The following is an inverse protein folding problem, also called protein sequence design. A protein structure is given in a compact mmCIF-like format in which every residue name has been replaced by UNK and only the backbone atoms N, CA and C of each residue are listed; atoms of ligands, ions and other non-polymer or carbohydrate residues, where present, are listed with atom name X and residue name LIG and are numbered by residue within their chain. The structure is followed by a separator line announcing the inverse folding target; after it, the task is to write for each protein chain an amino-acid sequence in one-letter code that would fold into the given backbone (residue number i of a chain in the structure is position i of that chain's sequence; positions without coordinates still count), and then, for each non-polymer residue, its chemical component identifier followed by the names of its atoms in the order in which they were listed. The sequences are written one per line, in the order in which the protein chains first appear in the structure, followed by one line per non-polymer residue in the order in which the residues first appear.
data_IF_733000333664
#
_entry.id   IF_733000333664
#
_cell.length_a   1.000
_cell.length_b   1.000
_cell.length_c   1.000
_cell.angle_alpha   90.00
_cell.angle_beta   90.00
_cell.angle_gamma   90.00
#
_symmetry.space_group_name_H-M   'P 1'
#
loop_
_entity.id
_entity.type
_entity.pdbx_description
1 polymer ?
#
# COMPACT_ATOMS: atom_id res chain seq x y z
N UNK A 1 -11.99 -84.82 -43.62
CA UNK A 1 -12.90 -83.27 -43.80
C UNK A 1 -14.22 -84.09 -43.01
N UNK A 2 -14.49 -82.53 -42.35
CA UNK A 2 -15.62 -82.00 -41.96
C UNK A 2 -15.65 -82.50 -40.27
N UNK A 3 -15.78 -81.37 -39.07
CA UNK A 3 -16.35 -80.85 -39.03
C UNK A 3 -16.55 -79.80 -37.47
N UNK A 4 -16.24 -78.93 -37.17
CA UNK A 4 -16.41 -78.15 -35.65
C UNK A 4 -17.63 -78.78 -35.17
N UNK A 5 -17.23 -78.83 -33.61
CA UNK A 5 -18.32 -77.95 -32.80
C UNK A 5 -18.03 -78.04 -31.30
N UNK A 6 -18.08 -76.35 -31.19
CA UNK A 6 -17.59 -75.74 -29.29
C UNK A 6 -18.58 -76.68 -28.25
N UNK A 7 -17.55 -76.68 -27.29
CA UNK A 7 -19.06 -76.21 -25.92
C UNK A 7 -17.59 -75.35 -24.96
N UNK A 8 -18.00 -73.87 -25.19
CA UNK A 8 -17.58 -72.82 -24.12
C UNK A 8 -18.17 -73.21 -22.75
N UNK A 9 -17.03 -72.56 -22.00
CA UNK A 9 -17.30 -72.66 -20.70
C UNK A 9 -16.89 -71.24 -19.65
N UNK A 10 -17.95 -70.55 -19.42
CA UNK A 10 -18.55 -68.99 -18.93
C UNK A 10 -17.03 -68.94 -18.05
N UNK A 11 -16.50 -67.56 -18.41
CA UNK A 11 -16.04 -66.47 -17.28
C UNK A 11 -16.41 -65.31 -17.69
N UNK A 12 -17.33 -64.87 -17.28
CA UNK A 12 -17.82 -63.33 -16.88
C UNK A 12 -16.99 -62.59 -16.28
N UNK A 13 -16.35 -61.27 -16.48
CA UNK A 13 -15.69 -61.39 -15.76
C UNK A 13 -16.31 -59.40 -15.99
N UNK A 14 -17.42 -59.12 -14.80
CA UNK A 14 -17.90 -57.29 -15.03
C UNK A 14 -16.57 -56.59 -14.51
N UNK A 15 -15.81 -55.75 -15.57
CA UNK A 15 -15.00 -54.77 -14.87
C UNK A 15 -16.10 -53.87 -15.00
N UNK A 16 -16.54 -52.90 -13.55
CA UNK A 16 -17.07 -51.84 -13.25
C UNK A 16 -15.68 -51.00 -13.09
N UNK A 17 -15.98 -50.17 -14.49
CA UNK A 17 -15.48 -48.64 -14.63
C UNK A 17 -16.03 -47.42 -14.03
N UNK A 18 -15.47 -47.30 -12.63
CA UNK A 18 -16.10 -46.04 -11.51
C UNK A 18 -15.72 -45.23 -12.46
N UNK A 19 -16.00 -44.18 -13.13
CA UNK A 19 -15.80 -42.80 -14.08
C UNK A 19 -16.02 -41.76 -12.63
N UNK A 20 -14.76 -42.04 -11.53
CA UNK A 20 -15.15 -40.50 -11.02
C UNK A 20 -15.09 -39.05 -11.71
N UNK A 21 -16.25 -38.43 -11.68
CA UNK A 21 -16.50 -37.11 -12.38
C UNK A 21 -16.13 -36.00 -11.18
N UNK A 22 -14.85 -35.79 -11.21
CA UNK A 22 -14.56 -34.94 -10.77
C UNK A 22 -14.82 -33.35 -11.30
N UNK A 23 -16.19 -33.12 -10.73
CA UNK A 23 -16.95 -31.69 -10.66
C UNK A 23 -15.97 -31.05 -10.30
N UNK A 24 -14.75 -30.02 -11.23
CA UNK A 24 -14.31 -28.65 -11.22
C UNK A 24 -15.89 -28.00 -10.63
N UNK A 25 -15.59 -27.35 -9.45
CA UNK A 25 -16.48 -26.14 -9.51
C UNK A 25 -15.41 -24.87 -9.75
N UNK A 26 -15.77 -24.55 -10.94
CA UNK A 26 -14.98 -23.55 -11.33
C UNK A 26 -15.24 -22.27 -10.90
N UNK A 27 -15.02 -21.73 -9.63
CA UNK A 27 -14.98 -20.34 -8.69
C UNK A 27 -14.95 -19.30 -10.00
N UNK A 28 -15.14 -18.59 -10.34
CA UNK A 28 -15.94 -17.46 -11.29
C UNK A 28 -14.75 -16.92 -10.74
N UNK A 29 -13.77 -16.33 -11.57
CA UNK A 29 -12.54 -15.56 -11.40
C UNK A 29 -12.79 -14.01 -12.30
N UNK A 30 -12.23 -12.84 -11.95
CA UNK A 30 -12.73 -11.63 -12.63
C UNK A 30 -11.17 -10.93 -13.00
N UNK A 31 -11.32 -10.81 -14.38
CA UNK A 31 -10.55 -10.44 -15.37
C UNK A 31 -10.40 -8.71 -15.52
N UNK A 32 -9.02 -7.87 -14.82
CA UNK A 32 -9.10 -6.61 -14.96
C UNK A 32 -8.01 -6.57 -16.09
N UNK A 33 -8.27 -5.22 -16.79
CA UNK A 33 -7.51 -5.14 -18.04
C UNK A 33 -7.58 -4.06 -18.34
N UNK A 34 -6.32 -3.20 -18.48
CA UNK A 34 -5.67 -2.03 -18.92
C UNK A 34 -5.76 -1.96 -19.98
N UNK A 35 -7.23 -1.68 -20.80
CA UNK A 35 -6.79 -0.97 -22.23
C UNK A 35 -5.73 -0.19 -22.75
N UNK A 36 -6.13 0.52 -22.24
CA UNK A 36 -5.34 1.93 -23.04
C UNK A 36 -4.45 2.66 -21.30
N UNK A 37 -3.52 2.85 -22.25
CA UNK A 37 -2.04 3.81 -20.95
C UNK A 37 -1.86 5.48 -21.62
N UNK A 38 -1.51 6.16 -21.49
CA UNK A 38 -0.85 7.29 -21.77
C UNK A 38 0.34 7.66 -22.54
N UNK A 39 0.32 7.99 -23.57
CA UNK A 39 1.14 7.55 -24.84
C UNK A 39 2.92 8.14 -23.95
N UNK A 40 3.02 8.43 -23.02
CA UNK A 40 4.13 9.33 -22.52
C UNK A 40 4.14 7.71 -21.79
N UNK A 41 4.05 7.05 -21.63
CA UNK A 41 4.35 5.46 -20.32
C UNK A 41 5.44 5.40 -21.03
N UNK A 42 6.58 4.67 -20.30
CA UNK A 42 8.00 4.51 -20.83
C UNK A 42 7.47 2.82 -20.78
N UNK A 43 8.33 2.14 -22.12
CA UNK A 43 8.52 1.14 -22.57
C UNK A 43 8.73 -0.23 -21.39
N UNK A 44 7.81 -1.43 -21.23
CA UNK A 44 7.57 -2.19 -20.59
C UNK A 44 7.58 -1.98 -19.46
N UNK A 45 6.78 -0.83 -19.13
CA UNK A 45 6.00 -0.26 -17.86
C UNK A 45 6.05 -1.75 -16.42
N UNK A 46 6.09 -2.72 -16.73
CA UNK A 46 5.63 -3.77 -15.68
C UNK A 46 4.39 -2.71 -14.35
N UNK A 47 3.00 -3.32 -14.93
CA UNK A 47 1.76 -2.57 -14.69
C UNK A 47 1.70 -3.50 -13.16
N UNK A 48 0.63 -3.39 -12.47
CA UNK A 48 0.59 -3.73 -11.04
C UNK A 48 -1.18 -2.99 -10.55
N UNK A 49 -1.87 -4.34 -9.96
CA UNK A 49 -2.47 -3.74 -9.18
C UNK A 49 -2.22 -3.42 -7.81
N UNK A 50 -2.38 -2.76 -7.00
CA UNK A 50 -2.55 -2.41 -5.65
C UNK A 50 -3.99 -2.41 -5.11
N UNK A 51 -4.62 -3.16 -3.99
CA UNK A 51 -5.54 -2.72 -3.13
C UNK A 51 -5.87 -3.60 -1.96
N UNK A 52 -7.06 -3.97 -1.76
CA UNK A 52 -7.29 -4.08 -0.12
C UNK A 52 -7.12 -5.53 -0.32
N UNK A 53 -7.00 -6.65 -1.41
CA UNK A 53 -6.84 -8.05 -1.33
C UNK A 53 -4.97 -7.96 -1.77
N UNK A 54 -4.02 -7.10 -1.46
CA UNK A 54 -2.60 -7.46 -1.66
C UNK A 54 -2.35 -6.25 -0.35
N UNK A 55 -2.91 -5.58 0.89
CA UNK A 55 -2.58 -5.12 1.59
C UNK A 55 -2.13 -3.68 1.71
N UNK A 56 -2.56 -3.06 0.26
CA UNK A 56 -2.15 -1.63 -0.37
C UNK A 56 -0.58 -2.13 -0.66
N UNK A 57 0.16 -2.88 -0.84
CA UNK A 57 1.76 -2.98 -0.81
C UNK A 57 1.72 -3.19 -2.17
N UNK A 58 2.09 -1.81 -3.38
CA UNK A 58 2.65 -2.05 -4.66
C UNK A 58 3.61 -3.09 -4.96
N UNK A 59 4.37 -3.07 -5.96
CA UNK A 59 4.52 -4.43 -6.73
C UNK A 59 5.04 -5.58 -6.17
N UNK A 60 3.92 -6.45 -6.26
CA UNK A 60 4.27 -7.42 -5.62
C UNK A 60 4.18 -8.36 -6.72
N UNK A 61 4.86 -8.99 -7.20
CA UNK A 61 4.54 -9.75 -8.22
C UNK A 61 3.67 -10.88 -8.37
N UNK A 62 2.84 -11.27 -7.53
CA UNK A 62 1.56 -11.99 -7.70
C UNK A 62 0.48 -11.63 -8.48
N UNK A 63 0.53 -9.81 -8.57
CA UNK A 63 -0.45 -8.99 -8.83
C UNK A 63 0.57 -8.16 -10.11
N UNK A 64 1.16 -8.70 -10.61
CA UNK A 64 1.72 -8.05 -11.74
C UNK A 64 0.97 -8.46 -12.91
N UNK A 65 0.32 -7.42 -13.78
CA UNK A 65 -0.46 -8.12 -14.90
C UNK A 65 0.05 -8.19 -15.94
N UNK A 66 -0.13 -9.08 -16.80
CA UNK A 66 0.96 -10.08 -18.14
C UNK A 66 0.18 -9.03 -19.57
N UNK A 67 1.04 -8.66 -20.14
CA UNK A 67 0.90 -8.10 -21.34
C UNK A 67 0.17 -9.07 -22.47
N UNK A 68 -0.83 -8.77 -23.23
CA UNK A 68 -1.47 -9.41 -24.06
C UNK A 68 -1.16 -8.96 -25.69
N UNK A 69 -1.29 -9.82 -26.53
CA UNK A 69 -0.91 -9.62 -27.81
C UNK A 69 -1.34 -8.73 -28.84
N UNK A 70 -2.45 -8.31 -28.27
CA UNK A 70 -3.20 -6.81 -28.51
C UNK A 70 -2.74 -5.74 -27.90
N UNK A 71 -1.97 -5.92 -26.88
CA UNK A 71 -1.13 -4.84 -26.33
C UNK A 71 -1.68 -4.24 -24.97
N UNK A 72 -3.10 -5.21 -24.25
CA UNK A 72 -3.68 -4.69 -23.48
C UNK A 72 -2.39 -5.52 -22.54
N UNK A 73 -2.75 -4.95 -21.05
CA UNK A 73 -2.63 -5.57 -19.97
C UNK A 73 -3.51 -6.76 -19.10
N UNK A 74 -3.14 -7.56 -18.22
CA UNK A 74 -4.35 -8.11 -17.49
C UNK A 74 -4.44 -8.84 -16.11
N UNK A 75 -4.32 -8.66 -15.12
CA UNK A 75 -4.56 -9.71 -14.38
C UNK A 75 -5.88 -10.29 -14.11
N UNK A 76 -5.87 -12.09 -13.89
CA UNK A 76 -6.89 -12.55 -12.87
C UNK A 76 -7.12 -12.31 -11.49
N UNK A 77 -8.26 -11.80 -10.95
CA UNK A 77 -8.04 -11.69 -9.68
C UNK A 77 -8.98 -13.13 -9.08
N UNK A 78 -8.81 -13.60 -7.81
CA UNK A 78 -9.84 -14.96 -7.69
C UNK A 78 -10.78 -13.90 -7.24
N UNK A 79 -12.20 -14.78 -6.46
CA UNK A 79 -12.74 -13.93 -6.23
C UNK A 79 -13.29 -13.55 -5.20
N UNK A 80 -13.87 -12.96 -4.93
CA UNK A 80 -13.49 -11.35 -3.50
C UNK A 80 -15.40 -11.60 -2.82
N UNK A 81 -15.73 -11.64 -1.69
CA UNK A 81 -16.76 -11.55 -0.74
C UNK A 81 -17.09 -9.87 -0.58
N UNK A 82 -16.20 -9.25 -0.55
CA UNK A 82 -15.90 -7.85 -0.43
C UNK A 82 -15.64 -7.24 -1.51
N UNK A 83 -16.23 -5.56 -1.24
CA UNK A 83 -15.75 -4.96 -2.38
C UNK A 83 -14.54 -5.01 -2.35
N UNK A 84 -14.06 -4.73 -4.06
CA UNK A 84 -12.37 -4.61 -4.35
C UNK A 84 -12.39 -3.41 -4.22
N UNK A 85 -11.40 -2.59 -3.46
CA UNK A 85 -10.68 -1.32 -3.63
C UNK A 85 -9.12 -1.38 -4.42
N UNK A 86 -8.96 -0.89 -5.12
CA UNK A 86 -7.77 -0.91 -5.73
C UNK A 86 -7.00 0.58 -6.94
N UNK A 87 -5.58 0.19 -7.39
CA UNK A 87 -5.19 1.25 -8.21
C UNK A 87 -4.42 0.45 -8.86
N UNK A 88 -3.86 1.26 -9.80
CA UNK A 88 -3.39 0.43 -10.74
C UNK A 88 -1.71 1.63 -10.90
N UNK A 89 -0.48 0.23 -10.43
CA UNK A 89 0.73 1.14 -10.40
C UNK A 89 2.00 0.51 -11.69
N UNK A 90 3.03 1.23 -11.47
CA UNK A 90 4.35 0.83 -12.38
C UNK A 90 5.26 0.19 -11.03
N UNK A 91 4.87 -0.35 -10.16
CA UNK A 91 5.00 -0.73 -9.01
C UNK A 91 5.51 -0.14 -7.51
N UNK A 92 5.07 1.54 -7.94
CA UNK A 92 5.55 1.81 -6.43
C UNK A 92 4.33 3.02 -6.60
N UNK A 93 4.51 3.81 -5.03
CA UNK A 93 3.24 5.03 -4.98
C UNK A 93 3.50 5.91 -5.92
N UNK A 94 4.57 6.05 -5.84
CA UNK A 94 5.45 7.04 -6.90
C UNK A 94 4.96 7.45 -8.43
N UNK A 95 4.27 5.62 -8.68
CA UNK A 95 4.54 5.23 -10.32
C UNK A 95 2.85 5.49 -10.49
N UNK A 96 1.80 5.49 -9.37
CA UNK A 96 0.27 5.36 -9.91
C UNK A 96 -0.16 5.90 -10.31
N UNK A 97 -1.62 5.80 -10.99
CA UNK A 97 -2.38 6.57 -11.89
C UNK A 97 -2.56 8.14 -11.46
N UNK A 98 -2.83 8.49 -12.40
CA UNK A 98 -3.47 9.70 -11.87
C UNK A 98 -4.59 10.14 -12.68
N UNK A 99 -5.46 11.18 -12.48
CA UNK A 99 -6.31 12.50 -13.62
C UNK A 99 -5.27 13.03 -14.67
N UNK A 100 -6.18 12.50 -15.59
CA UNK A 100 -5.42 13.07 -16.97
C UNK A 100 -4.56 14.69 -16.63
N UNK A 101 -5.22 15.57 -15.46
CA UNK A 101 -4.05 16.92 -15.60
C UNK A 101 -3.41 16.19 -14.59
N UNK A 102 -3.13 15.38 -14.05
CA UNK A 102 -2.06 15.06 -13.00
C UNK A 102 -2.50 14.83 -11.62
N UNK A 103 -4.25 14.81 -10.89
CA UNK A 103 -3.95 15.36 -9.74
C UNK A 103 -4.34 13.84 -9.18
N UNK A 104 -4.84 13.66 -8.26
CA UNK A 104 -4.96 12.49 -7.33
C UNK A 104 -6.52 11.83 -7.66
N UNK A 105 -6.42 10.73 -8.22
CA UNK A 105 -7.66 10.08 -7.97
C UNK A 105 -7.64 9.03 -6.78
N UNK A 106 -9.02 9.27 -6.57
CA UNK A 106 -9.63 8.16 -5.44
C UNK A 106 -9.35 6.89 -5.66
N UNK A 107 -10.16 5.72 -5.19
CA UNK A 107 -9.51 4.51 -5.21
C UNK A 107 -10.63 4.09 -6.27
N UNK A 108 -10.27 3.30 -6.93
CA UNK A 108 -11.17 2.13 -8.43
C UNK A 108 -12.02 1.65 -7.05
N UNK A 109 -13.49 1.25 -7.09
CA UNK A 109 -14.26 0.85 -6.24
C UNK A 109 -15.07 -0.29 -7.26
N UNK A 110 -14.97 -1.47 -6.95
CA UNK A 110 -15.98 -2.81 -7.60
C UNK A 110 -16.65 -3.16 -6.18
N UNK A 111 -18.38 -2.59 -6.39
CA UNK A 111 -18.75 -3.46 -5.71
C UNK A 111 -19.99 -4.22 -5.93
N UNK A 112 -20.58 -5.45 -5.25
CA UNK A 112 -22.04 -5.90 -5.71
C UNK A 112 -21.41 -6.82 -6.48
N UNK A 113 -22.19 -7.56 -6.98
CA UNK A 113 -21.92 -9.01 -8.10
C UNK A 113 -21.18 -8.53 -9.01
N UNK A 114 -19.64 -8.87 -8.80
CA UNK A 114 -18.39 -8.51 -9.69
C UNK A 114 -19.09 -9.43 -10.67
N UNK A 115 -18.45 -8.40 -12.01
CA UNK A 115 -18.59 -9.20 -13.61
C UNK A 115 -17.21 -10.06 -14.30
N UNK A 116 -17.34 -10.61 -14.87
CA UNK A 116 -16.78 -11.56 -15.77
C UNK A 116 -15.15 -10.60 -15.75
N UNK A 117 -14.95 -9.11 -16.49
CA UNK A 117 -14.14 -8.41 -16.86
C UNK A 117 -14.34 -7.39 -16.47
N UNK A 118 -13.41 -6.30 -16.18
CA UNK A 118 -13.89 -5.00 -15.93
C UNK A 118 -12.42 -4.24 -16.81
N UNK A 119 -12.77 -3.05 -17.51
CA UNK A 119 -12.18 -2.61 -18.84
C UNK A 119 -11.95 -1.01 -17.90
N UNK A 120 -10.29 -1.23 -18.01
CA UNK A 120 -9.53 0.13 -16.98
C UNK A 120 -8.81 1.25 -18.71
N UNK A 121 -9.13 2.34 -18.40
CA UNK A 121 -7.82 3.19 -19.21
C UNK A 121 -7.05 4.03 -17.83
N UNK A 122 -5.93 3.92 -17.91
CA UNK A 122 -4.78 4.75 -17.15
C UNK A 122 -4.84 6.04 -18.00
N UNK A 123 -4.80 7.32 -17.83
CA UNK A 123 -4.99 8.50 -17.93
C UNK A 123 -3.80 8.90 -17.79
N UNK A 124 -2.51 9.01 -17.09
CA UNK A 124 -1.38 9.82 -16.61
C UNK A 124 -0.80 8.60 -15.52
N UNK A 125 0.37 9.08 -15.18
CA UNK A 125 1.04 8.79 -13.97
C UNK A 125 1.54 9.79 -13.27
N UNK A 126 1.82 9.71 -11.68
CA UNK A 126 2.32 10.32 -10.80
C UNK A 126 3.22 11.23 -10.96
N UNK A 127 3.89 9.94 -11.27
CA UNK A 127 6.11 10.70 -11.62
C UNK A 127 6.13 11.39 -12.74
N UNK A 128 5.06 11.08 -13.90
CA UNK A 128 5.44 11.89 -15.17
C UNK A 128 4.46 13.21 -15.31
N UNK A 129 3.72 13.45 -14.36
CA UNK A 129 3.72 14.81 -14.10
C UNK A 129 4.84 15.91 -13.80
N UNK A 130 4.96 16.77 -14.33
CA UNK A 130 6.08 17.48 -13.86
C UNK A 130 5.39 18.44 -12.37
N UNK A 131 5.84 17.82 -11.09
CA UNK A 131 5.31 18.79 -10.05
C UNK A 131 6.32 20.05 -9.44
N UNK A 132 5.61 20.65 -9.19
CA UNK A 132 6.93 21.64 -8.97
C UNK A 132 7.91 21.46 -7.45
N UNK A 133 8.89 22.02 -7.64
CA UNK A 133 9.95 21.55 -6.80
C UNK A 133 9.48 21.44 -5.17
N UNK A 134 9.51 20.59 -4.47
CA UNK A 134 8.78 20.45 -3.42
C UNK A 134 9.75 21.77 -2.73
N UNK A 135 9.42 22.33 -1.64
CA UNK A 135 9.79 23.41 -0.95
C UNK A 135 10.09 22.92 0.86
N UNK A 136 11.49 23.15 0.96
CA UNK A 136 11.46 23.43 2.77
C UNK A 136 10.22 24.49 2.89
N UNK A 137 9.47 24.23 4.48
CA UNK A 137 8.74 25.07 5.15
C UNK A 137 9.12 25.37 6.44
N UNK A 138 9.43 24.24 6.69
CA UNK A 138 10.33 23.54 8.05
C UNK A 138 10.95 25.12 8.73
N UNK A 139 10.17 26.04 10.24
CA UNK A 139 10.87 27.07 10.79
C UNK A 139 11.91 26.36 11.22
N UNK A 140 13.01 27.65 11.61
CA UNK A 140 14.52 27.15 12.36
C UNK A 140 14.05 26.52 13.63
N UNK A 141 12.83 26.23 14.15
CA UNK A 141 12.81 25.45 15.30
C UNK A 141 12.71 23.69 15.11
N UNK A 142 12.76 23.56 14.23
CA UNK A 142 12.54 22.02 13.50
C UNK A 142 13.98 21.61 13.41
N UNK A 143 14.40 20.35 13.78
CA UNK A 143 15.15 20.02 13.79
C UNK A 143 15.31 17.86 13.17
N UNK A 144 16.09 17.49 12.63
CA UNK A 144 16.33 16.13 12.62
C UNK A 144 17.25 15.51 13.82
N UNK A 145 16.47 15.20 14.84
CA UNK A 145 17.14 14.97 16.07
C UNK A 145 18.11 13.99 15.75
N UNK A 146 18.12 13.07 14.45
CA UNK A 146 18.75 11.17 14.36
C UNK A 146 17.59 10.72 12.82
N UNK A 147 18.62 10.67 12.21
CA UNK A 147 17.83 10.30 10.86
C UNK A 147 17.78 8.71 10.42
N UNK A 148 18.23 8.02 12.16
CA UNK A 148 18.44 6.63 11.61
C UNK A 148 18.31 6.14 13.03
N UNK A 149 17.49 6.77 14.05
CA UNK A 149 17.48 6.34 15.60
C UNK A 149 16.75 4.90 15.60
N UNK A 150 17.87 3.91 16.40
CA UNK A 150 17.37 2.88 16.31
C UNK A 150 15.95 2.42 17.49
N UNK A 151 15.26 1.58 16.85
CA UNK A 151 13.93 0.96 17.69
C UNK A 151 14.56 -0.51 17.69
N UNK A 152 15.34 -0.74 18.41
CA UNK A 152 15.81 -1.93 18.61
C UNK A 152 14.83 -2.97 19.22
N UNK A 153 13.84 -2.67 19.32
CA UNK A 153 12.52 -3.53 20.12
C UNK A 153 11.76 -4.46 18.05
N UNK A 154 11.97 -3.82 17.29
CA UNK A 154 11.68 -3.36 15.90
C UNK A 154 12.60 -4.31 14.97
N UNK A 155 14.23 -4.27 15.57
CA UNK A 155 15.17 -4.71 14.69
C UNK A 155 15.33 -3.13 12.94
N UNK A 156 14.87 -2.06 13.51
CA UNK A 156 14.76 -1.10 12.12
C UNK A 156 15.06 -0.05 13.25
N UNK A 157 15.76 1.04 11.65
CA UNK A 157 15.86 2.74 12.45
C UNK A 157 14.38 3.49 11.79
N UNK A 158 14.44 4.73 12.54
CA UNK A 158 13.75 5.80 12.24
C UNK A 158 14.11 7.07 12.42
N UNK A 159 13.69 8.32 11.68
CA UNK A 159 13.83 9.59 11.53
C UNK A 159 13.00 10.25 12.92
N UNK A 160 14.08 10.97 13.51
CA UNK A 160 13.14 11.51 15.03
C UNK A 160 13.75 12.95 14.12
N UNK A 161 12.21 13.69 14.63
CA UNK A 161 11.99 15.05 14.72
C UNK A 161 12.16 15.82 15.95
N UNK A 162 12.58 17.11 16.06
CA UNK A 162 12.66 17.33 17.35
C UNK A 162 12.24 19.33 16.54
N UNK A 163 11.09 19.71 17.43
CA UNK A 163 10.44 21.25 17.28
C UNK A 163 10.82 21.47 18.53
N UNK A 164 11.64 22.73 18.64
CA UNK A 164 11.86 23.59 19.86
C UNK A 164 11.33 24.68 20.22
N UNK A 165 10.88 25.45 21.20
CA UNK A 165 10.04 26.56 21.38
C UNK A 165 11.44 27.74 21.25
N UNK A 166 10.87 28.87 20.57
CA UNK A 166 12.25 29.88 20.33
C UNK A 166 12.48 30.58 21.37
N UNK A 167 12.52 30.35 22.50
CA UNK A 167 12.71 30.85 23.91
C UNK A 167 13.34 30.00 24.61
N UNK A 168 13.70 28.29 23.79
CA UNK A 168 14.28 27.21 24.65
C UNK A 168 15.46 27.71 25.04
N UNK A 169 16.73 28.44 24.61
CA UNK A 169 17.83 28.55 24.58
C UNK A 169 17.75 29.78 25.14
N UNK A 170 17.36 30.13 26.11
CA UNK A 170 17.20 31.33 26.58
C UNK A 170 17.06 31.59 27.94
N UNK A 171 16.16 30.20 28.29
CA UNK A 171 15.15 30.35 29.64
C UNK A 171 16.04 29.05 30.17
N UNK A 172 15.98 28.92 31.98
CA UNK A 172 16.31 27.45 32.07
C UNK A 172 14.44 27.36 32.88
N UNK A 173 13.83 27.06 31.31
CA UNK A 173 12.34 26.90 31.28
C UNK A 173 12.22 25.36 31.39
N UNK A 174 11.71 24.61 31.81
CA UNK A 174 10.90 23.66 31.54
C UNK A 174 9.30 23.26 30.92
N UNK A 175 9.88 22.33 29.70
CA UNK A 175 8.32 22.45 28.67
C UNK A 175 8.24 20.57 28.73
N UNK A 176 6.72 20.75 28.76
CA UNK A 176 5.97 19.91 28.24
C UNK A 176 6.41 18.83 26.70
N UNK A 177 7.03 17.51 26.92
CA UNK A 177 7.02 17.11 25.64
C UNK A 177 5.65 16.42 24.60
N UNK A 178 5.79 16.71 23.91
CA UNK A 178 4.00 15.73 22.81
C UNK A 178 5.15 15.17 22.53
N UNK A 179 4.93 13.91 21.77
CA UNK A 179 5.39 13.07 20.91
C UNK A 179 4.06 12.72 20.06
N UNK A 180 4.56 13.35 18.84
CA UNK A 180 3.33 13.24 17.42
C UNK A 180 4.00 12.11 16.17
N UNK A 181 2.78 11.19 16.06
CA UNK A 181 3.54 10.14 14.81
C UNK A 181 3.30 10.65 13.40
N UNK A 182 3.48 9.98 12.80
CA UNK A 182 3.62 10.50 10.95
C UNK A 182 4.27 11.39 10.95
N UNK A 183 5.84 11.72 11.38
CA UNK A 183 6.24 13.10 11.32
C UNK A 183 6.91 13.40 10.39
N UNK A 184 6.65 12.63 9.34
CA UNK A 184 6.97 13.32 7.95
C UNK A 184 6.39 14.38 7.86
N UNK A 185 4.98 14.21 7.98
CA UNK A 185 3.61 15.36 7.50
C UNK A 185 3.86 16.73 8.55
N UNK A 186 4.60 16.06 9.43
CA UNK A 186 4.47 17.34 10.64
C UNK A 186 5.09 18.85 10.47
N UNK A 187 6.21 18.59 10.00
CA UNK A 187 7.38 19.93 9.90
C UNK A 187 7.55 20.70 9.01
N UNK A 188 7.83 19.90 7.56
CA UNK A 188 7.97 20.01 6.10
C UNK A 188 7.69 19.66 4.97
N UNK A 189 6.95 20.47 4.30
CA UNK A 189 6.62 20.30 2.90
C UNK A 189 6.93 19.41 2.08
N UNK A 190 8.30 19.61 2.20
CA UNK A 190 9.54 18.43 1.74
C UNK A 190 9.51 16.86 1.69
N UNK A 191 9.45 16.91 2.89
CA UNK A 191 9.35 15.24 3.23
C UNK A 191 7.35 14.74 3.71
N UNK A 192 6.86 15.76 3.25
CA UNK A 192 5.25 15.32 3.43
C UNK A 192 4.68 14.38 2.06
N UNK A 193 3.70 13.25 2.19
CA UNK A 193 3.44 13.12 1.01
C UNK A 193 1.91 13.23 0.25
N UNK A 194 1.44 13.84 1.40
CA UNK A 194 -0.20 14.48 1.08
C UNK A 194 -0.44 15.99 1.69
N UNK A 195 0.93 16.58 1.51
CA UNK A 195 0.52 17.97 2.75
C UNK A 195 1.21 18.17 3.83
N UNK A 196 1.84 19.11 4.09
CA UNK A 196 2.26 19.47 5.79
C UNK A 196 1.05 19.95 6.16
N UNK A 197 1.13 19.38 7.36
CA UNK A 197 0.39 20.04 8.76
C UNK A 197 0.47 21.00 9.29
N UNK A 198 1.35 21.42 9.49
CA UNK A 198 1.68 22.84 10.01
C UNK A 198 2.32 22.90 11.67
N UNK A 199 2.78 22.27 11.74
CA UNK A 199 2.46 21.95 13.51
C UNK A 199 3.77 23.28 13.85
N UNK A 200 4.86 23.19 13.26
CA UNK A 200 5.58 24.26 13.85
C UNK A 200 5.40 25.80 13.18
N UNK A 201 4.37 26.35 12.27
CA UNK A 201 3.76 27.15 12.88
C UNK A 201 2.98 27.80 13.22
N UNK A 202 1.73 26.54 13.43
CA UNK A 202 1.33 26.70 15.07
C UNK A 202 1.66 27.00 16.00
N UNK A 203 2.70 26.26 16.73
CA UNK A 203 3.17 26.40 17.67
C UNK A 203 4.21 28.04 17.55
N UNK A 204 4.65 28.22 16.75
CA UNK A 204 5.44 29.49 16.70
C UNK A 204 4.58 30.64 17.06
N UNK A 205 3.28 30.65 15.97
CA UNK A 205 2.31 31.39 16.20
C UNK A 205 1.78 31.38 17.53
N UNK A 206 1.43 30.14 18.58
CA UNK A 206 1.08 29.92 19.59
C UNK A 206 2.17 30.73 20.60
N UNK A 207 3.40 30.10 20.54
CA UNK A 207 4.21 30.83 21.12
C UNK A 207 4.30 32.48 21.18
N UNK A 208 4.19 33.35 20.42
CA UNK A 208 4.26 34.88 20.27
C UNK A 208 2.87 35.62 20.75
N UNK A 209 1.63 34.80 20.58
CA UNK A 209 0.42 34.75 20.94
C UNK A 209 0.16 34.42 22.69
N UNK A 210 1.25 34.24 23.03
CA UNK A 210 1.54 33.67 24.69
C UNK A 210 0.41 32.35 25.17
N UNK A 211 0.39 31.78 24.24
CA UNK A 211 -0.03 30.32 24.11
C UNK A 211 0.79 29.45 24.80
N UNK A 212 0.22 28.25 24.99
CA UNK A 212 1.07 27.02 25.53
C UNK A 212 2.68 26.96 24.55
N UNK A 213 3.42 26.56 25.21
CA UNK A 213 4.46 26.00 24.28
C UNK A 213 5.46 24.75 24.90
N UNK A 214 5.02 23.96 23.85
CA UNK A 214 5.75 22.29 23.93
C UNK A 214 6.93 22.23 23.26
N UNK A 215 7.89 21.21 23.42
CA UNK A 215 8.61 20.39 22.74
C UNK A 215 8.01 19.43 22.15
N UNK A 216 8.33 19.01 20.38
CA UNK A 216 7.55 18.27 19.90
C UNK A 216 8.68 17.32 19.67
N UNK A 217 8.50 15.91 19.60
CA UNK A 217 9.00 14.78 19.44
C UNK A 217 8.42 14.03 18.12
N UNK A 218 8.57 14.50 16.76
CA UNK A 218 8.36 13.78 15.77
C UNK A 218 8.60 12.51 15.24
N UNK A 219 8.11 10.88 15.34
CA UNK A 219 8.41 10.05 14.84
C UNK A 219 7.53 9.60 13.29
N UNK A 220 8.81 9.04 12.72
CA UNK A 220 8.39 9.15 10.58
C UNK A 220 7.47 7.51 11.25
N UNK A 221 6.30 7.16 10.54
CA UNK A 221 5.84 6.01 10.22
C UNK A 221 6.55 5.50 9.67
N UNK A 222 6.48 3.82 9.26
CA UNK A 222 7.27 3.33 8.61
C UNK A 222 7.27 2.90 7.25
N UNK A 223 6.73 3.57 6.57
CA UNK A 223 6.23 3.35 5.41
C UNK A 223 5.24 2.02 4.99
N UNK A 224 5.93 1.12 4.12
CA UNK A 224 5.38 -0.13 4.69
C UNK A 224 5.09 -0.82 5.70
N UNK A 225 5.85 -0.56 6.75
CA UNK A 225 6.16 -0.79 7.89
C UNK A 225 4.77 -0.39 8.97
N UNK A 226 4.31 0.76 8.62
CA UNK A 226 2.87 1.65 9.21
C UNK A 226 1.94 0.91 9.38
N UNK A 227 1.42 0.15 9.29
CA UNK A 227 0.59 -0.94 9.48
C UNK A 227 0.96 -1.50 10.44
N UNK A 228 1.89 -2.17 10.43
CA UNK A 228 2.76 -3.10 11.89
C UNK A 228 2.84 -2.61 12.92
N UNK A 229 3.43 -1.45 12.84
CA UNK A 229 4.11 -0.40 14.02
C UNK A 229 2.62 0.17 14.71
N UNK A 230 1.79 0.72 14.15
CA UNK A 230 0.50 1.24 14.38
C UNK A 230 -0.33 0.77 14.71
N UNK A 231 -0.82 -0.35 14.63
CA UNK A 231 -1.42 -1.63 15.09
C UNK A 231 -1.38 -2.24 16.31
N UNK A 232 -1.54 -2.17 17.25
CA UNK A 232 -1.29 -2.62 18.66
C UNK A 232 -1.73 -4.78 18.49
N UNK A 233 -3.30 -5.11 17.89
CA UNK A 233 -3.06 -6.33 17.43
C UNK A 233 -2.91 -6.69 16.05
N UNK A 234 -2.73 -7.83 15.01
CA UNK A 234 -2.61 -8.61 14.13
C UNK A 234 -4.12 -8.52 13.92
N UNK A 235 -4.34 -8.19 12.82
CA UNK A 235 -5.80 -7.95 11.89
C UNK A 235 -5.03 -8.89 10.46
N UNK A 236 -6.09 -10.16 10.38
CA UNK A 236 -6.05 -11.22 9.42
C UNK A 236 -6.18 -10.70 8.11
N UNK A 237 -6.40 -9.18 7.84
CA UNK A 237 -6.62 -8.59 6.54
C UNK A 237 -5.60 -7.32 6.06
N UNK A 238 -5.35 -6.63 7.09
CA UNK A 238 -4.18 -5.77 7.07
C UNK A 238 -2.80 -5.95 7.68
N UNK A 239 -2.38 -7.09 8.12
CA UNK A 239 -1.76 -7.54 9.30
C UNK A 239 -1.17 -6.43 10.36
N UNK A 240 -0.23 -5.94 11.15
CA UNK A 240 -0.21 -5.29 12.14
C UNK A 240 0.21 -6.36 13.24
N UNK A 241 0.33 -5.77 14.86
CA UNK A 241 0.73 -6.36 15.70
C UNK A 241 1.97 -6.12 16.50
N UNK A 242 2.70 -5.27 15.82
CA UNK A 242 3.91 -4.62 16.70
C UNK A 242 3.88 -3.78 17.36
N UNK A 243 2.65 -3.17 17.59
CA UNK A 243 2.14 -2.03 18.04
C UNK A 243 2.98 -1.95 19.81
N UNK A 244 2.70 -3.08 20.36
CA UNK A 244 3.43 -3.31 21.77
C UNK A 244 5.05 -2.84 21.94
N UNK A 245 5.98 -2.99 20.65
CA UNK A 245 7.43 -3.23 20.74
C UNK A 245 7.57 -1.68 19.83
N UNK A 246 6.43 -1.06 19.14
CA UNK A 246 6.34 0.11 19.10
C UNK A 246 6.49 0.99 20.49
N UNK A 247 4.96 0.98 21.20
CA UNK A 247 5.29 1.55 22.38
C UNK A 247 6.09 1.49 23.20
N UNK A 248 6.97 -0.02 23.54
CA UNK A 248 8.11 0.47 24.33
C UNK A 248 9.25 0.82 23.66
N UNK A 249 9.32 1.27 22.48
CA UNK A 249 10.69 1.88 21.84
C UNK A 249 10.09 3.43 22.17
N UNK A 250 9.04 3.71 22.49
CA UNK A 250 8.39 5.19 22.76
C UNK A 250 8.71 5.54 24.03
N UNK A 251 8.56 4.53 25.05
CA UNK A 251 8.44 4.92 26.49
C UNK A 251 9.85 4.49 27.20
N UNK A 252 11.02 3.96 26.54
CA UNK A 252 11.88 3.60 26.99
C UNK A 252 13.39 4.33 26.47
#
# INVERSE_FOLDING_TARGET
MHQNQFYATRLFRISLWICLHFSFAGFAQMRIIVKTLPAHTPAAPGLFLVGNFNKWQPGLPAYQMHLQTNGSYELILPPADQPIEFKVTRGTWETVETAADGSDLPNRVLAGPLPDSVTLQVANWADLVEKPPKKHTATPQVHVLDAEFPMTELGRTRRIWLYVPVDYNRKKKKYPVLYLHDGQNLFDAYYSYSGEWGVDETLDTLARTGGPQVIVVGIDNGGEERINELTPYANPEYGGGDGEKYLQFIVQ
#
